data_IF_637944956367
#
_entry.id   IF_637944956367
#
_cell.length_a   1.000
_cell.length_b   1.000
_cell.length_c   1.000
_cell.angle_alpha   90.00
_cell.angle_beta   90.00
_cell.angle_gamma   90.00
#
_symmetry.space_group_name_H-M   'P 1'
#
loop_
_entity.id
_entity.type
_entity.pdbx_description
1 polymer ?
#
# COMPACT_ATOMS: atom_id res chain seq x y z
N UNK A 1 -22.77 -22.46 20.90
CA UNK A 1 -21.90 -23.56 21.01
C UNK A 1 -22.88 -24.56 20.35
N UNK A 2 -22.06 -26.00 19.97
CA UNK A 2 -22.80 -27.02 19.17
C UNK A 2 -23.67 -28.03 20.30
N UNK A 3 -24.36 -28.88 19.90
CA UNK A 3 -25.30 -29.60 21.24
C UNK A 3 -24.07 -30.77 21.68
N UNK A 4 -23.53 -31.06 20.37
CA UNK A 4 -22.62 -32.33 21.01
C UNK A 4 -21.81 -31.94 21.91
N UNK A 5 -21.28 -30.71 22.00
CA UNK A 5 -20.43 -29.81 22.63
C UNK A 5 -20.81 -29.90 24.13
N UNK A 6 -21.84 -29.26 24.15
CA UNK A 6 -22.68 -29.06 25.35
C UNK A 6 -23.10 -30.68 26.11
N UNK A 7 -23.54 -31.59 25.43
CA UNK A 7 -23.79 -32.71 25.90
C UNK A 7 -22.67 -33.63 26.68
N UNK A 8 -21.60 -33.52 25.85
CA UNK A 8 -20.07 -33.75 26.16
C UNK A 8 -19.41 -32.83 27.73
N UNK A 9 -19.84 -31.68 27.92
CA UNK A 9 -19.44 -31.06 28.97
C UNK A 9 -20.54 -31.37 29.97
N UNK A 10 -21.30 -31.96 29.89
CA UNK A 10 -22.33 -32.42 30.67
C UNK A 10 -22.49 -33.92 31.11
N UNK A 11 -21.53 -34.40 30.72
CA UNK A 11 -21.52 -35.82 30.81
C UNK A 11 -20.25 -35.78 31.70
N UNK A 12 -18.69 -34.85 31.14
CA UNK A 12 -17.87 -34.80 31.74
C UNK A 12 -18.08 -34.27 33.19
N UNK A 13 -18.82 -33.39 33.20
CA UNK A 13 -20.12 -32.49 34.85
C UNK A 13 -20.25 -33.90 35.38
N UNK A 14 -21.04 -34.76 34.90
CA UNK A 14 -21.85 -35.60 35.66
C UNK A 14 -20.76 -36.64 36.51
N UNK A 15 -19.85 -36.98 35.48
CA UNK A 15 -18.93 -37.77 36.05
C UNK A 15 -17.37 -37.39 37.19
N UNK A 16 -17.36 -35.43 37.50
CA UNK A 16 -16.87 -35.37 38.50
C UNK A 16 -17.61 -35.27 39.69
N UNK A 17 -18.95 -35.19 39.35
CA UNK A 17 -19.89 -34.68 40.70
C UNK A 17 -20.51 -36.28 41.10
N UNK A 18 -20.46 -37.38 40.26
CA UNK A 18 -20.56 -38.77 40.20
C UNK A 18 -21.15 -39.33 41.86
N UNK A 19 -19.96 -39.40 42.62
CA UNK A 19 -19.61 -40.05 43.71
C UNK A 19 -19.87 -39.20 45.15
N UNK A 20 -20.51 -37.73 44.46
CA UNK A 20 -20.98 -36.78 45.09
C UNK A 20 -22.44 -37.35 45.75
N UNK A 21 -23.30 -37.62 44.63
CA UNK A 21 -24.62 -37.60 44.15
C UNK A 21 -25.49 -38.75 44.46
N UNK A 22 -24.47 -39.84 44.12
CA UNK A 22 -25.03 -41.18 44.15
C UNK A 22 -25.31 -42.04 45.39
N UNK A 23 -24.78 -41.90 46.68
CA UNK A 23 -25.14 -42.01 47.78
C UNK A 23 -25.50 -40.99 49.04
N UNK A 24 -25.69 -41.00 50.15
CA UNK A 24 -25.67 -40.40 51.09
C UNK A 24 -24.43 -40.28 51.95
N UNK A 25 -23.10 -39.50 51.79
CA UNK A 25 -21.81 -39.22 52.39
C UNK A 25 -22.11 -39.35 53.58
N UNK A 26 -21.04 -40.02 54.58
CA UNK A 26 -20.91 -39.61 55.79
C UNK A 26 -20.48 -37.92 56.54
N UNK A 27 -20.50 -37.61 57.49
CA UNK A 27 -20.48 -36.56 58.12
C UNK A 27 -18.90 -35.91 57.80
N UNK A 28 -18.53 -35.25 57.12
CA UNK A 28 -17.18 -34.69 56.71
C UNK A 28 -16.81 -35.43 55.48
N UNK A 29 -17.42 -36.17 54.79
CA UNK A 29 -16.39 -37.04 53.76
C UNK A 29 -16.88 -36.21 52.65
N UNK A 30 -18.28 -35.86 52.41
CA UNK A 30 -18.26 -34.47 51.29
C UNK A 30 -17.07 -33.83 51.30
N UNK A 31 -16.41 -32.95 52.26
CA UNK A 31 -15.50 -32.19 52.13
C UNK A 31 -13.93 -33.08 51.34
N UNK A 32 -14.05 -34.11 51.70
CA UNK A 32 -13.03 -34.55 51.70
C UNK A 32 -12.95 -34.93 50.31
N UNK A 33 -13.92 -35.37 49.72
CA UNK A 33 -13.92 -35.62 48.32
C UNK A 33 -13.95 -34.45 47.22
N UNK A 34 -14.62 -33.24 47.59
CA UNK A 34 -14.36 -32.24 47.43
C UNK A 34 -13.26 -31.82 47.14
N UNK A 35 -12.30 -31.76 48.41
CA UNK A 35 -11.00 -31.68 48.07
C UNK A 35 -9.95 -32.19 46.87
N UNK A 36 -10.09 -33.64 47.67
CA UNK A 36 -9.44 -34.46 46.18
C UNK A 36 -9.69 -34.41 44.49
N UNK A 37 -11.09 -34.10 44.72
CA UNK A 37 -11.43 -33.56 43.31
C UNK A 37 -10.95 -32.11 42.71
N UNK A 38 -10.88 -31.86 43.79
CA UNK A 38 -10.27 -30.05 43.02
C UNK A 38 -8.41 -29.80 42.95
N UNK A 39 -8.04 -31.15 43.38
CA UNK A 39 -6.51 -31.57 43.47
C UNK A 39 -6.18 -31.98 42.67
N UNK A 40 -6.96 -33.00 41.81
CA UNK A 40 -7.09 -33.83 40.90
C UNK A 40 -6.88 -32.89 38.83
N UNK A 41 -6.13 -33.41 38.18
CA UNK A 41 -5.76 -32.61 37.03
C UNK A 41 -7.19 -33.95 35.69
N UNK A 42 -8.32 -32.89 35.10
CA UNK A 42 -8.94 -33.57 34.04
C UNK A 42 -8.46 -32.58 32.83
N UNK A 43 -9.07 -33.73 31.96
CA UNK A 43 -8.89 -33.29 30.82
C UNK A 43 -10.62 -32.98 30.38
N UNK A 44 -10.38 -31.46 30.49
CA UNK A 44 -12.14 -30.87 30.64
C UNK A 44 -12.37 -30.04 29.15
N UNK A 45 -13.29 -30.15 28.80
CA UNK A 45 -14.28 -30.39 27.17
C UNK A 45 -14.41 -28.99 27.10
N UNK A 46 -13.72 -28.90 25.82
CA UNK A 46 -13.81 -27.56 25.38
C UNK A 46 -13.22 -26.38 26.15
N UNK A 47 -11.88 -26.73 26.60
CA UNK A 47 -10.82 -25.27 27.59
C UNK A 47 -9.92 -26.02 27.51
N UNK A 48 -8.60 -25.42 27.87
CA UNK A 48 -7.29 -25.51 28.46
C UNK A 48 -7.02 -26.26 29.57
N UNK A 49 -8.40 -25.56 30.50
CA UNK A 49 -8.10 -25.53 31.70
C UNK A 49 -8.22 -27.57 32.06
N UNK A 50 -7.16 -27.76 33.35
CA UNK A 50 -6.57 -28.63 34.12
C UNK A 50 -7.57 -29.14 35.41
N UNK A 51 -8.13 -27.96 36.16
CA UNK A 51 -7.85 -27.73 37.25
C UNK A 51 -9.33 -27.40 37.55
N UNK A 52 -10.55 -28.12 38.29
CA UNK A 52 -11.60 -27.66 38.46
C UNK A 52 -11.91 -27.54 39.98
N UNK A 53 -12.41 -25.86 40.19
CA UNK A 53 -12.39 -25.11 41.87
C UNK A 53 -13.45 -26.16 42.67
N UNK A 54 -12.91 -26.29 43.97
CA UNK A 54 -14.65 -26.44 44.88
C UNK A 54 -15.46 -26.26 44.84
N UNK A 55 -15.78 -25.29 44.37
CA UNK A 55 -16.84 -23.82 44.20
C UNK A 55 -17.44 -24.25 42.61
N UNK A 56 -17.03 -24.70 41.97
CA UNK A 56 -17.53 -24.96 40.46
C UNK A 56 -18.17 -26.59 40.59
N UNK A 57 -17.43 -27.15 41.53
CA UNK A 57 -18.02 -28.73 41.89
C UNK A 57 -19.46 -28.17 42.81
N UNK A 58 -19.33 -28.12 43.51
CA UNK A 58 -20.27 -27.45 44.72
C UNK A 58 -21.94 -26.75 43.76
N UNK A 59 -21.50 -25.81 43.09
CA UNK A 59 -22.51 -25.55 41.97
C UNK A 59 -22.79 -26.30 40.89
N UNK A 60 -22.03 -27.32 40.35
CA UNK A 60 -22.65 -28.69 39.30
C UNK A 60 -23.90 -29.39 40.41
N UNK A 61 -23.31 -29.98 41.45
CA UNK A 61 -24.33 -30.70 42.48
C UNK A 61 -25.26 -29.98 42.65
N UNK A 62 -25.60 -28.27 42.91
CA UNK A 62 -26.66 -27.65 43.20
C UNK A 62 -27.84 -28.05 41.95
N UNK A 63 -26.85 -27.69 40.88
CA UNK A 63 -27.51 -27.65 39.55
C UNK A 63 -28.51 -29.35 39.21
N UNK A 64 -26.98 -30.22 39.58
CA UNK A 64 -27.69 -31.66 39.30
C UNK A 64 -29.04 -32.02 40.08
N UNK A 65 -28.62 -31.64 41.80
CA UNK A 65 -30.12 -31.75 42.33
C UNK A 65 -30.94 -31.04 41.75
N UNK A 66 -30.83 -29.72 41.48
CA UNK A 66 -32.54 -29.12 41.30
C UNK A 66 -33.42 -29.65 39.92
N UNK A 67 -32.32 -29.95 39.07
CA UNK A 67 -32.80 -30.28 37.59
C UNK A 67 -32.35 -31.46 36.72
N UNK A 68 -31.36 -32.19 37.64
CA UNK A 68 -30.85 -33.46 37.24
C UNK A 68 -29.82 -33.53 36.05
N UNK A 69 -29.89 -34.15 35.31
CA UNK A 69 -28.66 -34.23 34.52
C UNK A 69 -28.70 -32.80 33.17
N UNK A 70 -30.18 -32.57 32.68
CA UNK A 70 -29.98 -31.02 32.27
C UNK A 70 -29.26 -29.87 32.68
N UNK A 71 -29.65 -29.98 33.69
CA UNK A 71 -29.09 -29.21 34.77
C UNK A 71 -27.50 -28.59 34.86
N UNK A 72 -26.88 -29.37 34.21
CA UNK A 72 -25.51 -29.57 33.90
C UNK A 72 -25.17 -29.15 32.73
N UNK A 73 -25.79 -28.91 31.55
CA UNK A 73 -25.83 -28.76 30.74
C UNK A 73 -25.35 -27.25 30.31
N UNK A 74 -24.06 -27.17 29.76
CA UNK A 74 -24.01 -25.05 29.89
C UNK A 74 -24.99 -24.50 29.22
N UNK A 75 -25.96 -23.71 29.58
CA UNK A 75 -25.89 -22.58 29.27
C UNK A 75 -25.93 -21.45 28.42
N UNK A 76 -27.01 -21.73 27.12
CA UNK A 76 -26.07 -20.43 26.31
C UNK A 76 -26.28 -18.79 26.44
N UNK A 77 -25.64 -18.56 26.34
CA UNK A 77 -25.71 -17.35 26.60
C UNK A 77 -26.67 -16.21 25.69
N UNK A 78 -27.46 -15.67 26.72
CA UNK A 78 -28.75 -15.11 26.25
C UNK A 78 -28.04 -13.32 25.55
N UNK A 79 -26.99 -12.96 25.98
CA UNK A 79 -26.20 -12.14 25.37
C UNK A 79 -25.34 -12.20 24.07
N UNK A 80 -25.22 -13.51 23.94
CA UNK A 80 -24.49 -13.80 22.23
C UNK A 80 -24.66 -13.11 21.05
N UNK A 81 -23.93 -12.18 21.15
CA UNK A 81 -24.01 -11.46 19.96
C UNK A 81 -24.10 -9.31 20.36
N UNK A 82 -24.57 -9.46 21.64
CA UNK A 82 -24.76 -8.21 22.14
C UNK A 82 -22.77 -7.39 22.62
N UNK A 83 -22.87 -6.50 22.23
CA UNK A 83 -21.76 -6.02 22.95
C UNK A 83 -22.34 -5.07 23.86
N UNK A 84 -22.24 -5.33 25.13
CA UNK A 84 -21.72 -4.57 26.28
C UNK A 84 -21.27 -3.46 26.76
N UNK A 85 -20.40 -3.60 26.01
CA UNK A 85 -18.76 -2.03 25.50
C UNK A 85 -19.53 -1.27 24.67
N UNK A 86 -20.32 -1.46 23.50
CA UNK A 86 -20.81 -0.34 22.75
C UNK A 86 -22.37 -0.26 23.13
N UNK A 87 -22.68 0.87 22.80
CA UNK A 87 -24.66 1.54 23.08
C UNK A 87 -25.01 0.93 22.08
N UNK A 88 -26.23 0.20 22.25
CA UNK A 88 -26.79 0.44 20.85
C UNK A 88 -26.94 1.09 19.52
N UNK A 89 -27.29 2.36 19.87
CA UNK A 89 -27.43 3.18 19.08
C UNK A 89 -25.80 3.14 18.02
N UNK A 90 -25.03 3.24 18.88
CA UNK A 90 -23.62 3.25 18.20
C UNK A 90 -23.62 1.57 17.19
N UNK A 91 -23.57 0.71 17.67
CA UNK A 91 -23.72 -0.72 17.17
C UNK A 91 -24.20 -0.37 15.78
N UNK A 92 -25.89 0.03 15.49
CA UNK A 92 -26.38 0.04 14.30
C UNK A 92 -26.05 1.41 13.74
N UNK A 93 -25.09 2.25 14.09
CA UNK A 93 -24.31 3.51 13.27
C UNK A 93 -22.79 2.50 12.77
N UNK A 94 -21.97 1.90 13.51
CA UNK A 94 -21.44 0.84 13.11
C UNK A 94 -21.55 -0.48 11.98
N UNK A 95 -22.90 -0.58 11.97
CA UNK A 95 -23.04 -1.74 11.19
C UNK A 95 -23.59 -1.25 10.09
N UNK A 96 -24.63 0.35 9.94
CA UNK A 96 -24.73 0.54 8.41
C UNK A 96 -23.55 1.15 7.75
N UNK A 97 -22.52 1.57 8.62
CA UNK A 97 -21.29 1.92 7.91
C UNK A 97 -20.77 0.98 7.45
N UNK A 98 -20.09 -0.41 7.96
CA UNK A 98 -20.33 -1.86 7.52
C UNK A 98 -21.09 -2.28 6.31
N UNK A 99 -22.62 -2.18 5.90
CA UNK A 99 -22.84 -2.22 4.72
C UNK A 99 -23.33 -1.76 3.79
N UNK A 100 -22.68 0.02 4.49
CA UNK A 100 -22.56 0.91 3.14
C UNK A 100 -20.77 0.79 2.48
N UNK A 101 -20.16 0.45 3.14
CA UNK A 101 -18.75 0.19 2.99
C UNK A 101 -18.07 -1.05 3.61
N UNK A 102 -18.76 -2.32 2.78
CA UNK A 102 -17.83 -3.42 2.98
C UNK A 102 -16.47 -3.89 3.37
N UNK A 103 -16.06 -3.19 2.13
CA UNK A 103 -14.45 -3.90 2.16
C UNK A 103 -13.89 -2.92 2.71
N UNK A 104 -14.29 -1.84 3.71
CA UNK A 104 -13.56 -1.05 4.67
C UNK A 104 -12.69 -1.97 5.61
N UNK A 105 -11.65 -1.53 6.46
CA UNK A 105 -11.35 -2.04 7.53
C UNK A 105 -12.10 -1.46 8.87
N UNK A 106 -11.76 -2.05 9.82
CA UNK A 106 -12.75 -1.96 11.18
C UNK A 106 -12.51 -0.07 11.83
N UNK A 107 -10.62 -0.52 11.67
CA UNK A 107 -10.35 0.45 12.39
C UNK A 107 -10.54 2.13 11.64
N UNK A 108 -10.91 2.01 10.13
CA UNK A 108 -11.27 2.96 8.93
C UNK A 108 -12.54 3.05 9.53
N UNK A 109 -13.61 2.01 9.22
CA UNK A 109 -15.23 2.50 10.26
C UNK A 109 -15.00 2.86 11.64
N UNK A 110 -14.48 2.74 12.33
CA UNK A 110 -14.10 3.25 14.03
C UNK A 110 -13.65 4.53 13.83
N UNK A 111 -13.11 4.98 12.57
CA UNK A 111 -12.49 6.68 12.34
C UNK A 111 -13.75 7.38 12.31
N UNK A 112 -14.18 6.67 11.07
CA UNK A 112 -15.46 7.19 9.81
C UNK A 112 -16.32 8.11 11.69
N UNK A 113 -16.69 6.85 12.36
CA UNK A 113 -18.35 7.25 13.17
C UNK A 113 -17.38 8.17 14.32
N UNK A 114 -16.21 8.01 14.66
CA UNK A 114 -15.81 9.06 15.42
C UNK A 114 -15.70 10.68 14.88
N UNK A 115 -15.13 10.72 13.08
CA UNK A 115 -15.40 12.01 12.76
C UNK A 115 -17.07 12.53 12.54
N UNK A 116 -17.82 11.56 12.71
CA UNK A 116 -19.58 11.64 12.51
C UNK A 116 -20.21 12.57 13.67
N UNK A 117 -19.10 13.01 14.35
CA UNK A 117 -19.49 13.65 15.78
C UNK A 117 -20.66 12.66 16.48
N UNK A 118 -21.17 11.79 16.35
CA UNK A 118 -22.37 11.21 16.87
C UNK A 118 -22.06 10.16 17.95
N UNK A 119 -20.61 9.80 18.20
CA UNK A 119 -19.98 8.68 19.11
C UNK A 119 -19.15 10.21 20.21
N UNK A 120 -19.35 9.87 21.52
CA UNK A 120 -18.80 10.39 22.25
C UNK A 120 -17.34 9.91 22.62
N UNK A 121 -16.48 11.14 22.13
CA UNK A 121 -14.14 10.52 22.07
C UNK A 121 -14.55 9.66 23.01
N UNK A 122 -15.24 9.71 24.48
CA UNK A 122 -14.54 8.90 25.47
C UNK A 122 -14.99 7.56 25.17
N UNK A 123 -15.92 7.49 24.40
CA UNK A 123 -16.64 5.87 24.51
C UNK A 123 -15.22 4.56 23.61
N UNK A 124 -14.49 3.74 24.42
CA UNK A 124 -13.61 2.90 24.22
C UNK A 124 -14.07 1.74 23.24
N UNK A 125 -14.43 2.31 22.07
CA UNK A 125 -14.47 1.73 20.61
C UNK A 125 -13.15 0.41 19.98
N UNK A 126 -12.84 -0.09 20.68
CA UNK A 126 -11.69 -1.38 20.63
C UNK A 126 -12.10 -2.23 19.40
N UNK A 127 -10.81 -2.48 18.16
CA UNK A 127 -10.98 -3.04 17.07
C UNK A 127 -11.76 -4.50 17.52
N UNK A 128 -11.14 -5.14 19.01
CA UNK A 128 -11.32 -6.12 18.96
C UNK A 128 -13.00 -6.62 18.91
N UNK A 129 -13.40 -5.54 19.89
CA UNK A 129 -14.53 -5.47 20.06
C UNK A 129 -15.58 -5.08 18.90
N UNK A 130 -15.55 -4.43 18.20
CA UNK A 130 -15.99 -4.00 16.81
C UNK A 130 -16.34 -5.03 15.77
N UNK A 131 -14.84 -5.74 16.01
CA UNK A 131 -14.99 -7.41 15.10
C UNK A 131 -15.84 -8.35 15.44
N UNK A 132 -16.07 -8.41 16.98
CA UNK A 132 -16.52 -9.33 17.41
C UNK A 132 -18.56 -8.71 16.81
N UNK A 133 -18.92 -7.87 17.51
CA UNK A 133 -19.74 -6.85 17.16
C UNK A 133 -20.18 -7.58 15.11
N UNK A 134 -19.57 -7.58 14.36
CA UNK A 134 -19.60 -7.73 13.17
C UNK A 134 -19.47 -9.11 12.65
N UNK A 135 -19.11 -9.63 13.50
CA UNK A 135 -18.93 -11.32 13.03
C UNK A 135 -20.51 -12.34 13.57
N UNK A 136 -20.33 -11.50 14.84
CA UNK A 136 -22.42 -12.02 15.34
C UNK A 136 -23.55 -11.50 14.67
N UNK A 137 -23.03 -10.28 13.92
CA UNK A 137 -23.88 -10.27 12.22
C UNK A 137 -23.51 -10.55 11.11
N UNK A 138 -22.70 -11.47 11.14
CA UNK A 138 -22.56 -11.98 9.60
C UNK A 138 -21.82 -11.24 8.98
N UNK A 139 -21.52 -10.27 9.46
CA UNK A 139 -19.75 -9.43 9.11
C UNK A 139 -18.75 -9.94 9.09
N UNK A 140 -18.59 -11.67 9.26
CA UNK A 140 -17.35 -11.89 9.45
C UNK A 140 -16.32 -11.87 8.40
N UNK A 141 -14.78 -12.23 9.18
CA UNK A 141 -13.55 -12.62 7.73
C UNK A 141 -14.24 -13.95 7.41
N UNK A 142 -14.27 -13.93 5.96
CA UNK A 142 -13.72 -15.35 5.50
C UNK A 142 -12.11 -15.43 6.11
N UNK A 143 -12.72 -16.77 6.21
CA UNK A 143 -10.35 -17.41 6.20
C UNK A 143 -10.44 -17.67 4.96
N UNK A 144 -9.00 -16.80 4.49
CA UNK A 144 -8.08 -17.22 4.09
C UNK A 144 -7.33 -18.64 4.56
N UNK A 145 -7.36 -20.05 3.99
CA UNK A 145 -6.71 -20.49 3.85
C UNK A 145 -5.06 -20.23 3.72
N UNK A 146 -4.29 -20.42 4.88
CA UNK A 146 -2.70 -20.06 4.31
C UNK A 146 -2.42 -20.63 3.39
N UNK A 147 -1.75 -21.01 2.36
CA UNK A 147 -0.92 -21.78 1.38
C UNK A 147 0.32 -21.02 2.26
N UNK A 148 0.69 -22.53 2.89
CA UNK A 148 1.86 -23.17 2.93
C UNK A 148 3.22 -21.77 3.48
N UNK A 149 3.93 -22.39 4.56
CA UNK A 149 5.21 -21.85 5.09
C UNK A 149 6.42 -22.16 3.92
N UNK A 150 6.93 -21.13 3.29
CA UNK A 150 8.20 -21.16 2.53
C UNK A 150 9.04 -21.30 3.62
N UNK A 151 9.73 -22.45 3.13
CA UNK A 151 11.47 -22.04 4.10
C UNK A 151 12.32 -20.81 3.91
N UNK A 152 12.57 -20.86 5.18
CA UNK A 152 13.81 -19.78 5.35
C UNK A 152 14.17 -18.00 4.77
N UNK A 153 12.34 -17.53 5.03
CA UNK A 153 12.36 -15.82 4.50
C UNK A 153 12.67 -15.14 6.11
N UNK A 154 14.14 -15.03 6.17
CA UNK A 154 14.44 -14.08 7.38
C UNK A 154 13.67 -12.66 7.08
N UNK A 155 12.93 -11.94 8.01
CA UNK A 155 12.56 -10.61 8.29
C UNK A 155 13.73 -9.85 7.94
N UNK A 156 14.19 -8.82 7.11
CA UNK A 156 15.41 -7.79 6.97
C UNK A 156 14.41 -6.50 7.16
N UNK A 157 15.42 -5.49 7.64
CA UNK A 157 15.10 -3.89 7.87
C UNK A 157 16.24 -3.01 8.12
N UNK A 158 15.93 -2.42 7.44
CA UNK A 158 17.26 -1.52 7.66
C UNK A 158 17.05 -0.34 8.64
N UNK A 159 18.38 -0.21 9.15
CA UNK A 159 18.30 0.80 10.19
C UNK A 159 18.03 2.07 10.18
N UNK A 160 18.34 2.64 9.01
CA UNK A 160 17.93 3.92 8.86
C UNK A 160 17.07 4.80 7.64
N UNK A 161 16.34 5.96 7.99
CA UNK A 161 15.57 6.29 6.84
C UNK A 161 16.23 6.15 5.55
N UNK A 162 15.88 6.24 4.70
CA UNK A 162 16.52 6.67 2.92
C UNK A 162 17.99 5.89 2.50
N UNK A 163 17.50 4.34 3.44
CA UNK A 163 18.43 3.59 2.94
C UNK A 163 18.10 2.78 2.27
N UNK A 164 17.17 2.50 2.19
CA UNK A 164 15.82 1.32 0.88
C UNK A 164 14.69 2.02 0.80
N UNK A 165 14.34 2.29 0.25
CA UNK A 165 13.35 2.56 -0.82
C UNK A 165 12.82 1.34 -1.37
N UNK A 166 11.37 1.06 -1.50
CA UNK A 166 10.74 -0.32 -2.14
C UNK A 166 9.84 0.87 -2.90
N UNK A 167 9.88 0.41 -4.84
CA UNK A 167 9.20 0.57 -5.17
C UNK A 167 7.85 -0.49 -5.74
N UNK A 168 6.80 -0.02 -5.79
CA UNK A 168 5.79 -0.96 -6.79
C UNK A 168 4.49 0.02 -7.38
N UNK A 169 3.37 -0.64 -8.28
CA UNK A 169 2.31 -0.23 -8.93
C UNK A 169 1.33 -0.75 -8.53
N UNK A 170 0.21 -0.30 -8.23
CA UNK A 170 -0.85 -1.17 -8.37
C UNK A 170 -1.97 -0.39 -8.56
N UNK A 171 -2.64 -0.96 -9.65
CA UNK A 171 -3.99 -0.77 -9.62
C UNK A 171 -4.63 0.49 -8.79
N UNK A 172 -5.44 1.56 -9.84
CA UNK A 172 -6.18 2.68 -8.48
C UNK A 172 -7.88 2.12 -9.05
N UNK A 173 -8.35 3.15 -8.45
CA UNK A 173 -9.96 3.07 -9.09
C UNK A 173 -10.05 4.03 -10.11
N UNK A 174 -10.62 3.50 -11.04
CA UNK A 174 -11.35 3.94 -12.44
C UNK A 174 -11.57 5.60 -12.24
N UNK A 175 -11.48 6.59 -13.46
CA UNK A 175 -11.97 7.56 -13.53
C UNK A 175 -13.36 7.68 -14.22
N UNK A 176 -13.87 8.58 -13.67
CA UNK A 176 -15.75 8.82 -14.45
C UNK A 176 -15.31 9.63 -15.37
N UNK A 177 -15.69 9.25 -16.51
CA UNK A 177 -15.32 9.67 -18.04
C UNK A 177 -16.35 9.69 -18.25
N UNK A 178 -17.03 10.99 -19.07
CA UNK A 178 -18.57 11.31 -19.56
C UNK A 178 -17.79 10.49 -20.91
N UNK A 179 -19.32 9.64 -20.74
CA UNK A 179 -19.39 8.78 -22.56
C UNK A 179 -18.77 7.77 -22.45
N UNK A 180 -17.99 7.09 -21.62
CA UNK A 180 -17.36 5.97 -20.99
C UNK A 180 -18.06 5.28 -20.29
N UNK A 181 -18.66 4.19 -20.35
CA UNK A 181 -19.14 2.94 -19.42
C UNK A 181 -18.29 2.28 -18.25
N UNK A 182 -16.83 2.26 -18.80
CA UNK A 182 -15.90 1.22 -17.63
C UNK A 182 -15.00 2.45 -17.60
N UNK A 183 -15.14 3.84 -17.36
CA UNK A 183 -14.02 4.87 -16.98
C UNK A 183 -12.67 4.35 -17.27
N UNK A 184 -11.47 5.43 -17.25
CA UNK A 184 -10.12 5.50 -17.25
C UNK A 184 -9.67 4.27 -16.48
N UNK A 185 -8.47 3.94 -17.01
CA UNK A 185 -7.65 3.14 -15.12
C UNK A 185 -6.91 3.99 -14.73
N UNK A 186 -6.76 3.59 -13.68
CA UNK A 186 -5.35 4.82 -13.23
C UNK A 186 -5.05 3.48 -12.31
N UNK A 187 -3.22 4.25 -12.05
CA UNK A 187 -1.64 3.23 -11.44
C UNK A 187 -1.65 3.94 -10.57
N UNK A 188 -1.11 3.82 -9.43
CA UNK A 188 -0.85 4.17 -8.14
C UNK A 188 0.74 3.42 -7.97
N UNK A 189 1.55 4.63 -8.74
CA UNK A 189 3.21 4.41 -8.30
C UNK A 189 2.91 5.20 -6.97
N UNK A 190 4.14 4.27 -6.04
CA UNK A 190 4.38 4.51 -4.54
C UNK A 190 5.79 4.06 -4.45
N UNK A 191 6.45 4.83 -3.57
CA UNK A 191 7.85 4.44 -3.12
C UNK A 191 7.22 4.66 -1.71
N UNK A 192 8.29 3.54 -0.91
CA UNK A 192 8.20 3.36 0.50
C UNK A 192 9.54 3.16 0.89
N UNK A 193 9.82 3.91 1.92
CA UNK A 193 10.87 3.35 3.36
C UNK A 193 11.02 2.55 3.54
N UNK A 194 11.72 1.54 3.87
CA UNK A 194 12.00 0.20 4.59
C UNK A 194 11.86 0.67 5.57
N UNK A 195 12.85 1.15 6.46
CA UNK A 195 12.91 1.50 8.09
C UNK A 195 11.82 2.18 8.72
N UNK A 196 10.98 3.14 7.84
CA UNK A 196 10.08 4.14 8.37
C UNK A 196 8.66 4.10 8.33
N UNK A 197 8.85 3.23 7.27
CA UNK A 197 7.23 3.01 6.58
C UNK A 197 6.80 4.47 6.27
N UNK A 198 7.43 5.41 5.94
CA UNK A 198 7.00 6.71 5.59
C UNK A 198 6.56 6.53 3.97
N UNK A 199 5.72 7.24 2.92
CA UNK A 199 5.77 6.80 1.52
C UNK A 199 6.43 7.88 0.83
N UNK A 200 7.58 8.37 1.01
CA UNK A 200 8.34 10.05 -0.13
C UNK A 200 7.45 10.31 -0.86
N UNK A 201 6.51 9.82 -1.84
CA UNK A 201 5.55 10.47 -2.66
C UNK A 201 4.91 8.82 -3.22
N UNK A 202 3.58 8.87 -3.62
CA UNK A 202 2.83 8.52 -3.74
C UNK A 202 1.55 9.39 -4.89
N UNK A 203 1.20 8.74 -6.33
CA UNK A 203 0.51 9.25 -7.12
C UNK A 203 -0.38 8.57 -7.90
N UNK A 204 -1.25 8.62 -8.44
CA UNK A 204 -1.94 8.12 -9.50
C UNK A 204 -1.92 8.47 -10.53
N UNK A 205 -1.89 7.78 -11.61
CA UNK A 205 -1.89 8.32 -13.13
C UNK A 205 -2.37 7.46 -13.78
N UNK A 206 -2.20 7.76 -15.09
CA UNK A 206 -3.18 7.28 -16.43
C UNK A 206 -2.43 6.10 -16.91
N UNK A 207 -1.52 5.77 -16.58
CA UNK A 207 -0.61 4.26 -17.57
C UNK A 207 0.15 4.16 -16.09
N UNK A 208 1.14 2.88 -16.23
CA UNK A 208 2.14 2.37 -15.46
C UNK A 208 3.61 2.65 -16.23
N UNK A 209 3.86 3.34 -17.22
CA UNK A 209 5.13 3.60 -17.83
C UNK A 209 5.94 4.02 -17.46
N UNK A 210 7.33 3.47 -17.60
CA UNK A 210 8.72 4.51 -17.33
C UNK A 210 8.36 6.50 -17.01
N UNK A 211 7.84 7.20 -17.56
CA UNK A 211 7.47 7.64 -17.54
C UNK A 211 7.02 8.77 -16.17
N UNK A 212 5.75 7.88 -16.09
CA UNK A 212 5.01 7.95 -14.87
C UNK A 212 5.60 7.58 -13.53
N UNK A 213 6.87 6.84 -13.55
CA UNK A 213 7.38 6.05 -12.68
C UNK A 213 8.92 6.99 -12.45
N UNK A 214 9.14 7.65 -13.45
CA UNK A 214 10.62 8.89 -12.99
C UNK A 214 9.77 9.88 -12.94
N UNK A 215 8.94 10.93 -13.25
CA UNK A 215 8.01 11.31 -12.13
C UNK A 215 7.64 11.52 -10.56
N UNK A 216 7.11 10.03 -10.47
CA UNK A 216 6.67 9.67 -9.19
C UNK A 216 8.29 9.71 -8.10
N UNK A 217 9.17 9.37 -9.02
CA UNK A 217 10.61 9.22 -8.21
C UNK A 217 11.23 10.40 -7.97
N UNK A 218 11.20 11.73 -9.22
CA UNK A 218 11.69 13.04 -8.99
C UNK A 218 10.66 13.30 -7.74
N UNK A 219 9.60 13.25 -7.81
CA UNK A 219 8.44 13.87 -6.89
C UNK A 219 9.20 13.41 -5.31
N UNK A 220 9.47 12.29 -5.12
CA UNK A 220 9.90 11.69 -3.78
C UNK A 220 11.16 11.84 -3.44
N UNK A 221 12.00 11.97 -4.67
CA UNK A 221 13.66 12.58 -4.19
C UNK A 221 13.10 13.96 -3.63
N UNK A 222 12.81 15.26 -4.30
CA UNK A 222 12.22 16.62 -3.76
C UNK A 222 11.50 16.41 -2.70
N UNK A 223 11.15 15.77 -2.03
CA UNK A 223 10.20 16.05 -0.76
C UNK A 223 11.09 15.28 0.44
N UNK A 224 11.89 13.97 0.16
CA UNK A 224 12.39 13.25 1.02
C UNK A 224 13.36 12.91 1.14
N UNK A 225 14.56 13.96 0.22
CA UNK A 225 15.74 12.84 -0.31
C UNK A 225 16.21 12.17 -0.78
N UNK A 226 17.59 11.80 -1.07
CA UNK A 226 17.99 10.70 -1.83
C UNK A 226 18.33 9.25 -1.13
N UNK A 227 17.54 8.35 -1.35
CA UNK A 227 17.65 7.02 -0.90
C UNK A 227 19.35 6.64 -1.37
N UNK A 228 20.07 5.90 -0.06
CA UNK A 228 20.88 5.03 -0.69
C UNK A 228 21.11 3.61 -1.99
N UNK A 229 19.63 2.88 -1.66
CA UNK A 229 18.96 2.15 -2.42
C UNK A 229 17.75 2.17 -2.63
N UNK A 230 17.16 1.73 -4.16
CA UNK A 230 16.04 1.86 -4.64
C UNK A 230 15.79 0.40 -5.02
N UNK A 231 14.53 -0.50 -4.60
CA UNK A 231 14.48 -1.98 -5.16
C UNK A 231 13.05 -1.88 -5.55
N UNK A 232 13.38 -2.33 -7.19
CA UNK A 232 12.29 -2.73 -7.86
C UNK A 232 11.65 -3.94 -8.22
N UNK A 233 10.63 -4.29 -8.90
CA UNK A 233 10.46 -5.15 -9.62
C UNK A 233 11.24 -5.62 -11.13
N UNK A 234 11.35 -6.74 -11.65
CA UNK A 234 11.68 -6.77 -13.15
C UNK A 234 10.41 -6.03 -14.36
N UNK A 235 9.66 -5.51 -14.05
CA UNK A 235 8.99 -4.83 -14.72
C UNK A 235 9.35 -3.74 -16.13
N UNK A 236 9.19 -3.91 -16.98
CA UNK A 236 9.37 -3.05 -18.42
C UNK A 236 9.98 -1.90 -17.89
N UNK A 237 8.65 -0.92 -17.28
CA UNK A 237 8.94 0.40 -16.41
C UNK A 237 10.62 0.96 -15.59
N UNK A 238 10.89 -0.35 -15.12
CA UNK A 238 12.06 -0.25 -13.88
C UNK A 238 13.07 -0.62 -14.59
N UNK A 239 13.48 -1.33 -15.99
CA UNK A 239 14.60 -1.75 -16.61
C UNK A 239 15.08 -0.91 -17.74
N UNK A 240 14.77 0.43 -17.72
CA UNK A 240 15.22 1.83 -18.88
C UNK A 240 16.86 1.80 -18.29
N UNK A 241 17.63 2.04 -19.45
CA UNK A 241 18.62 2.97 -19.46
C UNK A 241 18.66 4.28 -18.57
N UNK A 242 17.60 4.92 -19.02
CA UNK A 242 17.81 5.83 -18.31
C UNK A 242 17.56 6.43 -16.83
N UNK A 243 16.59 4.95 -16.37
CA UNK A 243 16.53 5.16 -14.81
C UNK A 243 18.17 4.29 -14.17
N UNK A 244 18.47 3.72 -14.71
CA UNK A 244 19.77 3.15 -14.25
C UNK A 244 20.86 4.31 -14.43
N UNK A 245 21.12 5.41 -15.70
CA UNK A 245 21.80 6.09 -15.15
C UNK A 245 21.53 6.93 -14.15
N UNK A 246 20.16 7.77 -14.02
CA UNK A 246 19.89 8.63 -12.92
C UNK A 246 20.01 8.03 -11.81
N UNK A 247 19.95 6.73 -11.36
CA UNK A 247 20.25 6.40 -10.50
C UNK A 247 21.73 6.20 -9.78
N UNK A 248 22.73 6.21 -11.08
CA UNK A 248 24.13 6.17 -10.79
C UNK A 248 24.49 7.91 -10.96
N UNK A 249 24.20 8.25 -11.42
CA UNK A 249 24.70 10.01 -11.04
C UNK A 249 24.04 10.27 -10.07
N UNK A 250 22.69 9.83 -9.20
CA UNK A 250 22.67 10.62 -7.76
C UNK A 250 23.25 9.24 -6.99
N UNK A 251 24.29 8.47 -7.20
CA UNK A 251 24.56 7.35 -6.53
C UNK A 251 23.75 6.70 -5.73
N UNK A 252 22.72 6.10 -6.24
CA UNK A 252 21.67 5.46 -5.94
C UNK A 252 21.65 3.71 -6.40
N UNK A 253 21.99 3.03 -5.60
CA UNK A 253 22.33 1.52 -5.61
C UNK A 253 20.78 0.76 -6.39
N UNK A 254 20.71 0.91 -7.79
CA UNK A 254 19.28 0.19 -8.24
C UNK A 254 19.03 -1.34 -7.90
N UNK A 255 18.33 -1.90 -7.38
CA UNK A 255 18.38 -3.59 -7.00
C UNK A 255 16.56 -3.80 -7.38
N UNK A 256 16.88 -5.05 -8.61
CA UNK A 256 15.84 -5.00 -9.07
C UNK A 256 15.59 -6.71 -8.24
N UNK A 257 14.29 -7.30 -8.19
CA UNK A 257 13.81 -8.68 -7.48
C UNK A 257 14.26 -10.09 -8.08
N UNK A 258 14.94 -10.66 -8.06
CA UNK A 258 15.00 -12.34 -8.37
C UNK A 258 13.85 -12.70 -8.89
N UNK A 259 13.81 -13.13 -10.47
CA UNK A 259 12.68 -13.78 -10.31
C UNK A 259 12.45 -14.89 -9.63
N UNK A 260 10.67 -14.69 -9.62
CA UNK A 260 10.01 -16.11 -8.31
C UNK A 260 10.78 -15.85 -6.52
N UNK A 261 11.55 -14.99 -6.28
CA UNK A 261 11.80 -14.57 -5.04
C UNK A 261 11.56 -13.33 -4.39
N UNK A 262 10.01 -12.93 -4.87
CA UNK A 262 9.55 -12.02 -3.77
C UNK A 262 10.63 -11.45 -2.62
N UNK A 263 11.22 -11.88 -2.12
CA UNK A 263 11.81 -11.51 -0.99
C UNK A 263 11.94 -9.51 -0.82
N UNK A 264 11.36 -9.51 0.08
CA UNK A 264 11.38 -7.30 0.29
C UNK A 264 10.24 -7.02 0.01
N UNK A 265 9.32 -7.48 -0.99
CA UNK A 265 8.19 -6.64 -1.53
C UNK A 265 6.65 -6.93 -0.15
N UNK A 266 6.90 -7.47 0.43
CA UNK A 266 6.42 -7.78 1.93
C UNK A 266 5.44 -6.79 2.25
N UNK A 267 6.64 -5.63 2.52
CA UNK A 267 6.00 -4.35 3.04
C UNK A 267 5.27 -3.49 2.26
N UNK A 268 5.53 -3.35 0.73
CA UNK A 268 5.09 -2.33 -0.14
C UNK A 268 3.62 -2.92 -0.77
N UNK A 269 3.94 -4.43 -0.48
CA UNK A 269 2.41 -4.86 -0.50
C UNK A 269 1.50 -4.95 1.03
N UNK A 270 2.21 -5.07 1.52
CA UNK A 270 1.02 -4.14 3.27
C UNK A 270 0.62 -2.88 3.03
N UNK A 271 1.44 -1.80 2.43
CA UNK A 271 0.76 -0.93 2.27
C UNK A 271 -0.10 -0.96 1.30
N UNK A 272 0.27 -1.17 0.32
CA UNK A 272 -0.97 -1.37 -0.80
C UNK A 272 -2.39 -2.26 -0.35
N UNK A 273 -2.09 -3.08 0.43
CA UNK A 273 -3.27 -3.70 0.93
C UNK A 273 -4.23 -2.81 2.27
N UNK A 274 -3.49 -2.00 3.11
CA UNK A 274 -4.31 -0.74 3.64
C UNK A 274 -4.73 0.32 2.99
N UNK A 275 -4.47 0.48 1.83
CA UNK A 275 -4.43 1.17 0.56
C UNK A 275 -5.85 1.30 0.07
N UNK A 276 -6.40 -0.37 0.11
CA UNK A 276 -7.40 -0.85 -0.55
C UNK A 276 -8.25 -0.87 0.51
N UNK A 277 -7.77 -1.11 1.87
CA UNK A 277 -8.63 -1.30 2.86
C UNK A 277 -9.12 0.02 3.78
N UNK A 278 -7.80 1.35 3.61
CA UNK A 278 -8.29 2.19 4.51
C UNK A 278 -8.34 3.30 3.38
N UNK A 279 -8.19 3.30 2.36
CA UNK A 279 -8.46 4.55 1.42
C UNK A 279 -9.06 4.62 0.04
N UNK A 280 -9.19 3.40 -0.70
CA UNK A 280 -9.71 2.92 -1.58
C UNK A 280 -11.68 2.94 -1.21
N UNK A 281 -11.95 2.44 0.21
CA UNK A 281 -13.77 2.82 0.47
C UNK A 281 -14.17 4.19 0.57
N UNK A 282 -13.34 5.01 0.62
CA UNK A 282 -13.61 6.36 1.13
C UNK A 282 -13.82 7.27 -0.26
N UNK A 283 -13.16 6.39 -1.43
CA UNK A 283 -12.88 7.49 -2.56
C UNK A 283 -14.49 7.31 -3.47
N UNK A 284 -15.08 8.45 -3.19
CA UNK A 284 -16.47 8.70 -3.91
C UNK A 284 -16.63 8.77 -5.39
N UNK A 285 -17.58 9.16 -6.33
CA UNK A 285 -17.65 9.93 -7.69
C UNK A 285 -17.05 11.02 -7.56
N UNK A 286 -17.15 12.02 -6.92
CA UNK A 286 -16.63 13.27 -6.84
C UNK A 286 -15.17 13.25 -6.86
N UNK A 287 -14.63 12.03 -6.14
CA UNK A 287 -13.18 11.89 -6.21
C UNK A 287 -12.43 11.45 -7.17
N UNK A 288 -13.52 10.89 -8.23
CA UNK A 288 -12.91 9.87 -9.41
C UNK A 288 -13.21 11.10 -10.78
N UNK A 289 -13.63 12.22 -10.37
CA UNK A 289 -14.30 13.04 -12.01
C UNK A 289 -12.87 13.13 -12.45
N UNK A 290 -11.84 13.80 -12.02
CA UNK A 290 -10.64 13.57 -12.57
C UNK A 290 -9.30 13.50 -11.82
N UNK A 291 -7.78 13.48 -12.36
CA UNK A 291 -6.84 12.65 -11.73
C UNK A 291 -6.34 13.64 -10.91
N UNK A 292 -6.57 14.52 -11.16
CA UNK A 292 -5.87 15.71 -9.89
C UNK A 292 -6.87 15.73 -8.45
N UNK A 293 -8.15 15.72 -8.99
CA UNK A 293 -8.84 15.91 -7.79
C UNK A 293 -8.79 14.16 -7.03
N UNK A 294 -8.49 13.10 -7.62
CA UNK A 294 -7.80 11.84 -7.26
C UNK A 294 -6.71 11.66 -6.68
N UNK A 295 -5.52 12.71 -6.87
CA UNK A 295 -4.15 12.63 -6.43
C UNK A 295 -4.37 14.15 -5.06
N UNK A 296 -5.55 14.78 -5.03
CA UNK A 296 -5.15 15.88 -3.71
C UNK A 296 -5.83 15.09 -2.87
N UNK A 297 -6.93 14.39 -2.56
CA UNK A 297 -7.50 13.45 -1.96
C UNK A 297 -6.82 11.91 -1.38
N UNK A 298 -6.13 11.46 -2.11
CA UNK A 298 -5.06 10.55 -1.99
C UNK A 298 -3.82 11.13 -0.98
N UNK A 299 -3.29 12.50 -1.77
CA UNK A 299 -2.30 13.41 -0.83
C UNK A 299 -2.69 13.31 0.84
N UNK A 300 -3.90 13.99 0.64
CA UNK A 300 -4.17 14.51 2.14
C UNK A 300 -4.75 13.25 2.93
N UNK A 301 -5.07 12.12 2.25
CA UNK A 301 -5.04 10.79 3.13
C UNK A 301 -3.73 10.34 3.91
N UNK A 302 -3.03 10.37 2.79
CA UNK A 302 -1.26 9.80 2.80
C UNK A 302 -0.56 10.67 3.92
N UNK A 303 -0.98 12.14 4.46
CA UNK A 303 0.00 12.65 4.95
C UNK A 303 -0.81 12.93 6.25
N UNK A 304 -2.14 13.40 6.18
CA UNK A 304 -2.77 13.51 7.40
C UNK A 304 -3.15 11.79 8.41
N UNK A 305 -2.98 11.07 7.20
CA UNK A 305 -3.80 9.50 8.09
C UNK A 305 -2.69 8.66 8.15
N UNK A 306 -2.34 8.09 6.97
CA UNK A 306 -1.03 7.14 6.70
C UNK A 306 0.15 7.74 8.09
N UNK A 307 0.66 8.44 7.43
CA UNK A 307 2.14 8.78 8.17
C UNK A 307 1.69 9.55 9.30
N UNK A 308 0.69 9.38 10.39
CA UNK A 308 0.64 10.12 11.57
C UNK A 308 -0.28 8.46 12.43
N UNK A 309 -0.71 7.45 11.80
CA UNK A 309 -1.10 6.18 12.32
C UNK A 309 0.04 5.41 13.05
N UNK A 310 -0.27 4.73 14.28
CA UNK A 310 1.11 4.27 14.87
C UNK A 310 0.81 2.69 14.18
N UNK A 311 2.34 2.24 13.44
CA UNK A 311 2.62 1.17 12.74
C UNK A 311 3.24 0.00 13.11
N UNK A 312 2.24 -0.97 13.75
CA UNK A 312 3.04 -2.36 14.22
C UNK A 312 4.32 -2.76 13.73
N UNK A 313 5.06 -2.65 12.56
CA UNK A 313 6.29 -2.76 12.03
C UNK A 313 7.35 -2.11 12.64
N UNK A 314 7.33 -0.28 13.02
CA UNK A 314 7.95 -0.06 13.44
C UNK A 314 7.95 0.38 15.12
N UNK A 315 7.43 -0.61 15.91
CA UNK A 315 7.25 -0.82 17.04
C UNK A 315 6.02 0.27 17.75
N UNK A 316 4.93 0.68 17.19
CA UNK A 316 3.46 1.47 17.44
C UNK A 316 3.96 2.77 17.02
N UNK A 317 5.03 3.44 16.57
CA UNK A 317 5.70 4.98 16.07
C UNK A 317 4.87 4.83 14.47
N UNK A 318 4.86 6.25 14.35
CA UNK A 318 4.02 7.00 13.64
C UNK A 318 5.22 6.68 11.90
N UNK A 319 4.96 6.65 11.00
CA UNK A 319 5.74 6.66 10.14
C UNK A 319 6.91 8.14 9.61
N UNK A 320 6.31 9.34 10.00
CA UNK A 320 6.61 10.43 10.33
C UNK A 320 7.85 10.96 11.28
N UNK A 321 7.06 10.34 12.45
CA UNK A 321 7.62 10.32 13.77
C UNK A 321 9.31 10.02 13.79
N UNK A 322 8.85 8.51 13.15
CA UNK A 322 10.28 7.49 12.50
C UNK A 322 11.09 8.08 11.85
N UNK A 323 10.69 9.06 10.48
CA UNK A 323 11.64 9.40 9.72
C UNK A 323 12.22 10.78 10.07
N UNK A 324 11.54 11.22 10.81
CA UNK A 324 12.14 12.45 11.51
C UNK A 324 13.14 12.52 12.19
N UNK A 325 12.98 11.35 13.43
CA UNK A 325 14.45 10.95 13.80
C UNK A 325 15.64 10.46 12.91
N UNK A 326 15.58 10.57 11.91
CA UNK A 326 16.87 10.34 10.87
C UNK A 326 17.04 11.74 10.03
N UNK A 327 16.55 12.60 10.78
CA UNK A 327 16.31 14.00 9.66
C UNK A 327 18.38 14.40 9.02
N UNK A 328 19.20 14.17 10.34
CA UNK A 328 20.47 14.44 9.96
C UNK A 328 21.07 13.48 9.05
N UNK A 329 20.55 12.24 8.89
CA UNK A 329 21.48 11.49 7.96
C UNK A 329 20.21 11.53 6.30
N UNK A 330 20.10 12.45 6.06
CA UNK A 330 18.97 12.51 4.78
C UNK A 330 19.57 13.34 4.15
N UNK A 331 20.13 12.58 2.38
CA UNK A 331 20.68 13.52 2.07
C UNK A 331 19.93 14.20 1.15
N UNK A 332 20.19 15.60 0.69
CA UNK A 332 18.86 16.45 0.00
C UNK A 332 19.20 15.83 -1.65
N UNK A 333 17.98 16.53 -2.37
CA UNK A 333 18.27 16.14 -3.33
C UNK A 333 18.43 17.39 -4.13
N UNK A 334 19.40 17.13 -5.37
CA UNK A 334 20.25 18.02 -5.73
C UNK A 334 19.92 19.31 -6.42
N UNK A 335 20.41 20.60 -6.83
CA UNK A 335 19.75 21.62 -7.26
C UNK A 335 19.55 21.25 -8.59
N UNK A 336 20.20 20.55 -9.55
CA UNK A 336 19.91 20.35 -10.72
C UNK A 336 19.52 19.32 -11.52
N UNK A 337 18.72 18.64 -9.98
CA UNK A 337 17.42 17.41 -10.11
C UNK A 337 16.69 17.52 -11.50
N UNK A 338 16.23 18.34 -11.86
CA UNK A 338 15.12 18.35 -13.19
C UNK A 338 16.19 18.02 -14.20
N UNK A 339 17.31 18.41 -14.29
CA UNK A 339 17.74 17.99 -15.81
C UNK A 339 18.47 16.73 -15.63
N UNK A 340 19.24 16.19 -14.07
CA UNK A 340 19.02 14.16 -14.29
C UNK A 340 18.15 13.94 -14.78
N UNK A 341 17.06 14.42 -14.22
CA UNK A 341 16.03 13.65 -14.48
C UNK A 341 14.84 13.81 -16.31
N UNK A 342 15.79 14.04 -16.93
CA UNK A 342 15.06 14.25 -18.01
C UNK A 342 15.49 13.41 -18.93
N UNK A 343 14.36 12.94 -19.43
CA UNK A 343 14.47 11.60 -20.48
C UNK A 343 15.16 12.31 -21.62
N UNK A 344 15.74 11.35 -21.90
CA UNK A 344 16.75 10.92 -23.68
C UNK A 344 15.61 9.67 -24.42
N UNK A 345 15.70 10.44 -25.49
CA UNK A 345 15.51 9.46 -26.90
C UNK A 345 16.14 9.22 -27.91
N UNK A 346 16.04 8.61 -28.57
CA UNK A 346 16.88 9.35 -30.21
C UNK A 346 15.70 9.39 -31.21
N UNK A 347 15.92 10.32 -32.17
CA UNK A 347 15.03 10.76 -32.94
C UNK A 347 16.26 11.48 -34.12
N UNK A 348 15.56 10.88 -35.61
CA UNK A 348 16.40 11.09 -36.85
C UNK A 348 15.77 12.54 -36.97
N UNK A 349 16.59 13.61 -37.49
CA UNK A 349 15.98 14.80 -37.99
C UNK A 349 15.50 14.83 -39.49
N UNK A 350 14.63 15.12 -39.97
CA UNK A 350 14.54 15.13 -41.43
C UNK A 350 15.04 15.98 -42.14
N UNK A 351 14.79 15.88 -43.45
CA UNK A 351 15.74 16.71 -44.33
C UNK A 351 15.37 18.38 -44.07
N UNK A 352 14.09 18.53 -43.80
CA UNK A 352 13.23 19.75 -43.79
C UNK A 352 14.01 20.54 -41.82
N UNK A 353 14.97 19.52 -41.56
CA UNK A 353 14.96 19.82 -40.51
C UNK A 353 14.13 19.97 -39.06
N UNK A 354 13.28 19.23 -39.33
CA UNK A 354 12.17 19.21 -38.25
C UNK A 354 12.40 17.64 -37.77
N UNK A 355 12.24 17.27 -36.14
CA UNK A 355 12.10 16.70 -35.68
C UNK A 355 10.40 16.24 -34.67
N UNK A 356 10.38 14.92 -34.73
CA UNK A 356 9.02 14.70 -33.84
C UNK A 356 9.06 14.06 -32.40
N UNK A 357 8.32 15.17 -31.74
CA UNK A 357 8.81 14.49 -29.71
C UNK A 357 7.40 13.88 -29.32
N UNK A 358 6.87 13.19 -29.49
CA UNK A 358 4.92 13.08 -29.18
C UNK A 358 4.52 13.88 -30.17
N UNK A 359 3.33 14.56 -29.84
CA UNK A 359 2.86 15.21 -30.41
C UNK A 359 3.42 16.47 -31.00
N UNK A 360 4.31 17.17 -30.94
CA UNK A 360 4.91 18.17 -30.91
C UNK A 360 5.85 18.17 -32.19
N UNK A 361 6.22 19.18 -32.92
CA UNK A 361 7.36 19.08 -33.84
C UNK A 361 7.91 20.21 -33.27
N UNK A 362 9.44 19.98 -33.92
CA UNK A 362 10.28 20.70 -33.03
C UNK A 362 11.57 20.97 -34.36
N UNK A 363 12.34 22.31 -34.47
CA UNK A 363 13.20 22.59 -35.41
C UNK A 363 14.59 22.43 -34.62
N UNK A 364 15.42 21.68 -35.44
CA UNK A 364 17.13 21.36 -35.43
C UNK A 364 17.72 22.40 -36.25
N UNK A 365 18.74 22.89 -35.23
CA UNK A 365 19.72 23.82 -36.18
C UNK A 365 20.28 23.03 -37.48
N UNK A 366 21.16 24.06 -38.10
CA UNK A 366 21.61 23.76 -39.79
C UNK A 366 22.92 22.74 -38.98
N UNK A 367 23.14 21.56 -40.59
CA UNK A 367 23.99 20.57 -40.08
C UNK A 367 23.72 19.38 -39.08
N UNK A 368 22.34 19.45 -39.22
CA UNK A 368 21.78 18.37 -38.43
C UNK A 368 20.87 17.26 -39.27
N UNK A 369 20.51 18.13 -40.63
CA UNK A 369 19.34 17.29 -41.38
C UNK A 369 19.86 15.87 -41.98
N UNK A 370 19.10 14.73 -41.76
CA UNK A 370 19.30 12.88 -41.84
C UNK A 370 20.23 12.86 -40.89
N UNK A 371 20.75 13.23 -39.89
CA UNK A 371 21.35 12.55 -38.59
C UNK A 371 20.05 12.01 -37.68
N UNK A 372 20.75 10.99 -36.93
CA UNK A 372 20.31 10.51 -35.71
C UNK A 372 20.48 11.48 -34.51
N UNK A 373 19.91 12.01 -33.67
CA UNK A 373 19.78 13.06 -32.12
C UNK A 373 19.71 12.25 -31.04
N UNK A 374 20.35 12.45 -30.08
CA UNK A 374 19.51 12.44 -29.18
C UNK A 374 18.60 13.46 -28.40
N UNK A 375 17.48 13.16 -28.11
CA UNK A 375 16.42 14.53 -27.50
C UNK A 375 16.43 13.97 -26.16
N UNK A 376 16.75 15.01 -25.13
CA UNK A 376 16.42 15.64 -23.79
C UNK A 376 15.49 16.56 -23.76
N UNK A 377 14.16 15.57 -22.68
CA UNK A 377 12.91 16.65 -22.32
C UNK A 377 12.46 16.10 -21.35
N UNK A 378 11.84 17.08 -20.95
CA UNK A 378 11.26 16.50 -19.44
C UNK A 378 9.85 16.00 -19.97
N UNK A 379 9.61 14.65 -19.80
CA UNK A 379 8.12 13.77 -20.17
C UNK A 379 6.79 14.07 -19.86
N UNK A 380 7.18 15.17 -18.23
CA UNK A 380 5.80 15.66 -18.01
C UNK A 380 5.21 17.17 -18.08
N UNK A 381 6.36 18.07 -18.73
CA UNK A 381 6.84 19.51 -19.20
C UNK A 381 7.11 19.26 -20.54
N UNK A 382 6.05 19.81 -21.46
CA UNK A 382 7.11 20.36 -22.50
C UNK A 382 7.49 21.53 -22.96
N UNK A 383 6.94 22.49 -21.86
CA UNK A 383 6.92 23.81 -21.77
C UNK A 383 8.36 24.14 -21.61
N UNK A 384 9.04 23.32 -21.00
CA UNK A 384 10.31 23.50 -20.76
C UNK A 384 11.48 23.26 -21.60
N UNK A 385 12.36 23.52 -21.82
CA UNK A 385 13.30 23.69 -22.99
C UNK A 385 13.82 22.17 -23.31
N UNK A 386 13.70 22.38 -24.56
CA UNK A 386 14.03 20.77 -25.60
C UNK A 386 15.31 20.72 -26.04
N UNK A 387 15.99 19.90 -25.68
CA UNK A 387 17.47 20.01 -25.95
C UNK A 387 17.69 18.88 -26.95
N UNK A 388 18.69 19.12 -27.69
CA UNK A 388 19.29 17.93 -28.49
C UNK A 388 20.96 17.66 -28.33
N UNK A 389 21.36 16.81 -28.43
CA UNK A 389 22.85 16.43 -28.82
C UNK A 389 23.23 15.49 -29.75
N UNK A 390 24.58 15.34 -30.32
CA UNK A 390 25.09 14.22 -30.97
C UNK A 390 25.26 12.68 -29.98
N UNK A 391 24.85 11.40 -30.77
CA UNK A 391 25.58 10.48 -29.86
C UNK A 391 26.65 10.51 -29.28
N UNK A 392 26.66 10.59 -28.26
CA UNK A 392 28.62 10.39 -27.12
C UNK A 392 29.24 11.92 -27.42
N UNK A 393 28.35 13.15 -27.62
CA UNK A 393 28.71 14.63 -27.17
C UNK A 393 28.09 14.90 -26.11
N UNK A 394 28.62 15.58 -25.42
CA UNK A 394 28.00 16.22 -23.60
C UNK A 394 27.06 17.81 -23.69
N UNK A 395 27.73 18.77 -25.01
CA UNK A 395 26.87 19.72 -25.98
C UNK A 395 25.89 19.81 -26.18
N UNK A 396 25.02 20.28 -25.50
CA UNK A 396 23.80 20.62 -25.86
C UNK A 396 23.33 21.44 -26.31
N UNK A 397 22.27 21.73 -27.24
CA UNK A 397 21.28 22.33 -28.07
C UNK A 397 19.85 22.83 -28.16
N UNK A 398 19.48 23.54 -27.81
CA UNK A 398 18.17 24.29 -27.32
C UNK A 398 17.28 23.83 -28.75
N UNK A 399 16.47 22.79 -28.70
CA UNK A 399 15.74 22.55 -29.88
C UNK A 399 14.31 23.91 -29.53
N UNK A 400 14.04 24.23 -30.98
CA UNK A 400 12.80 25.46 -31.19
C UNK A 400 11.72 24.81 -31.60
N UNK A 401 10.43 24.88 -31.15
CA UNK A 401 9.39 24.35 -31.23
C UNK A 401 8.68 24.86 -32.81
N UNK A 402 8.76 24.12 -33.59
CA UNK A 402 8.39 24.56 -35.56
C UNK A 402 6.83 25.58 -35.23
N UNK A 403 7.29 26.51 -35.58
CA UNK A 403 6.43 27.85 -36.16
C UNK A 403 5.90 27.99 -37.57
N UNK A 404 4.80 27.35 -38.19
CA UNK A 404 5.18 27.19 -39.43
C UNK A 404 5.01 28.20 -40.46
N UNK A 405 4.06 29.68 -39.78
CA UNK A 405 4.18 31.12 -40.25
C UNK A 405 5.38 31.59 -40.06
N UNK A 406 6.27 31.65 -38.62
CA UNK A 406 7.61 32.05 -38.53
C UNK A 406 8.44 31.82 -39.98
N UNK A 407 8.36 30.69 -40.28
CA UNK A 407 9.80 29.86 -40.86
C UNK A 407 9.00 30.17 -42.39
N UNK A 408 7.83 30.54 -42.60
CA UNK A 408 7.21 31.29 -44.10
C UNK A 408 7.84 32.41 -44.40
N UNK A 409 8.25 32.84 -43.21
CA UNK A 409 9.35 34.67 -43.40
C UNK A 409 10.60 34.47 -43.62
N UNK A 410 10.84 33.66 -43.48
CA UNK A 410 12.81 33.26 -43.06
C UNK A 410 13.38 33.48 -44.47
N UNK A 411 13.88 33.84 -45.41
CA UNK A 411 14.42 33.91 -46.08
C UNK A 411 15.58 32.65 -46.61
N UNK A 412 15.31 31.55 -47.66
CA UNK A 412 16.03 30.74 -48.17
C UNK A 412 17.34 31.49 -48.40
N UNK A 413 18.44 31.00 -47.48
CA UNK A 413 19.47 30.85 -48.31
C UNK A 413 19.59 29.83 -49.30
N UNK A 414 19.90 30.53 -50.23
CA UNK A 414 20.16 29.74 -52.05
C UNK A 414 21.78 29.16 -51.24
N UNK A 415 21.71 28.15 -51.48
CA UNK A 415 23.14 27.37 -51.86
C UNK A 415 23.63 27.52 -53.09
N UNK A 416 25.23 28.58 -53.22
CA UNK A 416 25.66 28.94 -54.05
C UNK A 416 26.80 27.61 -54.30
N UNK A 417 25.88 27.07 -55.69
CA UNK A 417 27.08 26.43 -56.15
C UNK A 417 28.64 26.52 -56.16
N UNK A 418 29.53 26.40 -55.36
CA UNK A 418 30.74 26.70 -55.75
C UNK A 418 30.46 26.01 -56.92
N UNK A 419 31.09 26.66 -58.14
CA UNK A 419 31.03 26.15 -59.88
C UNK A 419 32.77 25.41 -59.50
N UNK A 420 32.80 24.37 -60.43
CA UNK A 420 33.19 23.49 -60.84
C UNK A 420 34.13 24.01 -62.31
N UNK A 421 35.02 25.00 -61.85
CA UNK A 421 35.86 25.22 -63.25
C UNK A 421 36.79 23.57 -63.24
N UNK A 422 35.85 23.43 -64.76
CA UNK A 422 36.90 22.57 -65.42
C UNK A 422 38.03 23.07 -66.01
N UNK A 423 38.80 23.09 -65.46
CA UNK A 423 40.43 23.53 -66.33
C UNK A 423 40.48 22.54 -67.17
N UNK A 424 40.43 22.53 -68.34
CA UNK A 424 40.81 21.30 -69.75
C UNK A 424 42.48 21.82 -69.40
N UNK A 425 43.27 20.84 -69.71
CA UNK A 425 44.75 20.64 -69.87
C UNK A 425 45.12 20.65 -71.13
N UNK A 426 45.95 21.98 -71.46
CA UNK A 426 46.62 22.23 -72.48
C UNK A 426 47.34 20.48 -73.60
N UNK A 427 46.68 20.84 -74.24
CA UNK A 427 47.45 20.15 -75.82
C UNK A 427 49.04 20.56 -75.74
N UNK A 428 49.71 19.82 -76.15
CA UNK A 428 51.19 20.15 -76.64
C UNK A 428 51.91 18.61 -76.71
#
# INVERSE_FOLDING_TARGET
MDEDLREKIALFRHSVIRDLVSAPLAKGEKERLLRELSEREWEIPGTNRTRIGRTTIRDWMGLYEAMGFDGLKPRPRLDAGMSRAIPEAVQDLLLALRKERPKASVVSIIRAVRLSGKVAPELPLAPSTVHRLFAAHGFGRTQRQGTGTEPDARAFTYPHANDLWLADVMHGPRLDEPGRTEGAKTYLSAFMDDATRIVPYGAFYSSDNAACFQDALKQALLRRGVPRRLYCDNGSSYRTHHLQVVCATLNIALIHSRPYRPRGRGKVERFFRTVRSAFLPHVTPEHRSDLATLNRVWWSWLEAEYHQTPHGGICGQTPLDRFLENDALIRPAPDNLDDMMRMQVSRKVNRDRTLRLRSRVFEAPDGYAGETVEVLFDPFDLTRPVHMRRRGETTEIPLRRLDPIANAAIPREERTEEGSTDEDPPTG
#
